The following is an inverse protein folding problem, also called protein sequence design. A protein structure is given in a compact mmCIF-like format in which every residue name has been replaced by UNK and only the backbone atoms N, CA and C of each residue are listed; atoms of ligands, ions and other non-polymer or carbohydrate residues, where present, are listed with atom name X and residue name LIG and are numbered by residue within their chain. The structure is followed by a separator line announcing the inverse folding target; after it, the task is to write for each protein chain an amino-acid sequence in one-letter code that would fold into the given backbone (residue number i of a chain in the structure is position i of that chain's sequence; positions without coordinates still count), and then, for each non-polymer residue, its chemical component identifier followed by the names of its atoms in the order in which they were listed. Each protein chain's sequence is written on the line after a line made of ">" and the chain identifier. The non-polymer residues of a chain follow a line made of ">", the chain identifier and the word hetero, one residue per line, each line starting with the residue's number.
data_IF_274716190686
#
_entry.id   IF_274716190686
#
_cell.length_a   1.000
_cell.length_b   1.000
_cell.length_c   1.000
_cell.angle_alpha   90.00
_cell.angle_beta   90.00
_cell.angle_gamma   90.00
#
_symmetry.space_group_name_H-M   'P 1'
#
loop_
_entity.id
_entity.type
_entity.pdbx_description
1 polymer ?
#
# COMPACT_ATOMS: atom_id res chain seq x y z
N UNK A 1 0.11 1.72 -13.52
CA UNK A 1 -0.34 3.07 -12.60
C UNK A 1 1.41 3.02 -11.93
N UNK A 2 1.73 4.55 -11.40
CA UNK A 2 2.37 4.50 -10.45
C UNK A 2 2.48 4.87 -9.18
N UNK A 3 2.51 3.99 -8.13
CA UNK A 3 2.87 4.04 -6.67
C UNK A 3 4.06 4.64 -6.92
N UNK A 4 4.49 5.22 -5.75
CA UNK A 4 6.02 5.75 -5.68
C UNK A 4 6.57 5.17 -4.53
N UNK A 5 7.07 4.44 -3.86
CA UNK A 5 7.76 3.87 -2.85
C UNK A 5 9.05 4.59 -2.32
N UNK A 6 9.57 5.79 -1.33
CA UNK A 6 10.53 6.30 -1.33
C UNK A 6 10.96 5.97 0.25
N UNK A 7 12.25 6.53 0.76
CA UNK A 7 12.96 6.59 2.39
C UNK A 7 11.87 6.95 2.85
N UNK A 8 11.21 7.60 3.13
CA UNK A 8 9.67 8.32 3.95
C UNK A 8 9.08 7.87 4.04
N UNK A 9 8.02 7.18 2.83
CA UNK A 9 6.90 6.48 2.77
C UNK A 9 6.79 5.62 1.49
N UNK A 10 5.36 5.57 1.14
CA UNK A 10 4.67 5.47 -0.13
C UNK A 10 3.96 6.42 -0.47
N UNK A 11 3.78 6.82 -2.00
CA UNK A 11 2.74 7.60 -2.04
C UNK A 11 1.85 6.84 -3.40
N UNK A 12 0.96 7.55 -3.26
CA UNK A 12 -0.74 6.81 -4.64
C UNK A 12 -0.63 8.23 -5.21
N UNK A 13 0.42 8.11 -6.61
CA UNK A 13 -0.71 9.16 -7.80
C UNK A 13 -1.69 9.56 -7.80
N UNK A 14 -2.25 8.19 -7.96
CA UNK A 14 -4.03 8.29 -8.43
C UNK A 14 -5.03 8.50 -7.22
N UNK A 15 -4.30 8.93 -5.93
CA UNK A 15 -4.90 9.13 -4.51
C UNK A 15 -4.42 10.70 -4.13
N UNK A 16 -4.15 11.44 -5.31
CA UNK A 16 -3.34 12.70 -4.93
C UNK A 16 -2.15 13.17 -4.48
N UNK A 17 -1.27 12.16 -4.66
CA UNK A 17 0.15 11.77 -4.47
C UNK A 17 0.41 11.90 -3.27
N UNK A 18 -0.72 11.53 -2.31
CA UNK A 18 -0.54 11.38 -0.80
C UNK A 18 0.72 10.93 -0.02
N UNK A 19 1.47 11.29 0.70
CA UNK A 19 2.38 10.34 1.23
C UNK A 19 1.64 9.87 2.55
N UNK A 20 2.25 8.67 2.43
CA UNK A 20 2.01 7.67 3.59
C UNK A 20 3.14 7.35 4.56
N UNK A 21 3.63 8.06 5.83
CA UNK A 21 4.96 7.30 6.49
C UNK A 21 5.15 6.57 6.16
N UNK A 22 6.19 5.62 6.54
CA UNK A 22 6.45 3.77 7.00
C UNK A 22 6.24 4.23 8.43
N UNK A 23 6.08 5.03 8.81
CA UNK A 23 6.21 5.21 10.44
C UNK A 23 4.51 4.50 10.87
N UNK A 24 3.71 4.58 9.91
CA UNK A 24 2.11 4.53 9.56
C UNK A 24 1.81 3.49 9.10
N UNK A 25 2.85 2.80 8.54
CA UNK A 25 2.41 1.58 8.18
C UNK A 25 2.88 -0.03 9.00
N UNK A 26 1.87 -0.64 9.40
CA UNK A 26 2.15 -1.81 10.63
C UNK A 26 3.00 -2.88 9.88
N UNK A 27 2.11 -3.35 8.61
CA UNK A 27 2.42 -4.49 7.81
C UNK A 27 2.00 -4.21 6.59
N UNK A 28 2.62 -4.82 5.40
CA UNK A 28 2.21 -4.89 4.28
C UNK A 28 1.99 -7.04 3.70
N UNK A 29 1.37 -6.75 3.10
CA UNK A 29 1.13 -8.19 2.42
C UNK A 29 0.93 -7.70 0.91
N UNK A 30 1.37 -8.97 0.06
CA UNK A 30 1.87 -9.19 -0.75
C UNK A 30 0.78 -9.88 -1.14
N UNK A 31 -0.22 -9.82 -2.51
CA UNK A 31 -1.15 -10.84 -3.06
C UNK A 31 -1.09 -10.42 -4.25
N UNK A 32 -0.89 -12.08 -4.45
CA UNK A 32 -0.73 -12.05 -6.04
C UNK A 32 -2.18 -12.56 -6.68
N UNK A 33 -3.01 -11.86 -8.04
CA UNK A 33 -3.85 -12.16 -8.58
C UNK A 33 -3.88 -12.32 -10.08
N UNK A 34 -4.40 -13.16 -10.46
CA UNK A 34 -4.70 -13.31 -12.34
C UNK A 34 -3.97 -12.17 -12.94
N UNK A 35 -2.90 -11.97 -12.96
CA UNK A 35 -2.13 -10.69 -13.61
C UNK A 35 -1.84 -9.65 -12.95
N UNK A 36 -1.97 -9.57 -11.81
CA UNK A 36 -1.42 -8.43 -11.14
C UNK A 36 -1.22 -8.76 -9.81
N UNK A 37 -0.23 -7.58 -8.89
CA UNK A 37 0.24 -7.75 -8.07
C UNK A 37 -0.36 -6.85 -6.90
N UNK A 38 -1.34 -6.92 -5.95
CA UNK A 38 -1.79 -6.16 -4.88
C UNK A 38 -1.07 -6.31 -3.76
N UNK A 39 -0.70 -4.97 -3.23
CA UNK A 39 -0.13 -5.15 -1.96
C UNK A 39 -1.09 -4.10 -1.11
N UNK A 40 -1.08 -4.95 0.34
CA UNK A 40 -2.21 -4.86 1.29
C UNK A 40 -1.35 -3.80 2.60
N UNK A 41 -1.18 -2.71 2.55
CA UNK A 41 -0.81 -1.69 3.65
C UNK A 41 -1.52 -1.66 4.46
N UNK A 42 -1.64 -2.03 5.95
CA UNK A 42 -2.36 -1.76 6.72
C UNK A 42 -1.59 -0.72 7.70
N UNK A 43 -2.28 -0.03 7.90
CA UNK A 43 -1.74 1.42 8.77
C UNK A 43 -1.96 1.25 10.42
N UNK A 44 -1.23 2.12 11.12
CA UNK A 44 -1.38 1.87 12.71
C UNK A 44 -2.79 3.01 13.14
N UNK A 45 -3.13 3.90 11.86
CA UNK A 45 -4.11 4.78 12.23
C UNK A 45 -4.75 4.96 11.18
N UNK A 46 -6.09 5.51 11.02
CA UNK A 46 -6.50 5.98 9.36
C UNK A 46 -5.81 6.47 8.49
N UNK A 47 -6.21 6.45 7.70
CA UNK A 47 -5.55 6.34 6.26
C UNK A 47 -5.62 7.72 5.85
N UNK A 48 -4.97 9.00 5.29
CA UNK A 48 -5.38 10.27 5.28
C UNK A 48 -6.83 10.26 4.13
N UNK A 49 -7.75 11.50 4.32
CA UNK A 49 -8.92 11.12 3.76
C UNK A 49 -8.86 11.03 2.01
N UNK A 50 -7.82 11.29 1.45
CA UNK A 50 -7.31 11.09 0.15
C UNK A 50 -6.91 9.61 -0.16
N UNK A 51 -6.70 8.81 0.27
CA UNK A 51 -6.52 7.73 0.09
C UNK A 51 -7.93 6.83 0.67
N UNK A 52 -8.74 7.03 1.47
CA UNK A 52 -9.44 6.78 2.24
C UNK A 52 -10.86 6.79 1.07
N UNK A 53 -11.15 7.78 0.41
CA UNK A 53 -11.73 8.35 -0.81
C UNK A 53 -11.38 7.56 -1.90
N UNK A 54 -9.85 6.86 -2.07
CA UNK A 54 -9.88 6.36 -3.65
C UNK A 54 -10.51 5.13 -3.87
N UNK A 55 -10.98 5.06 -5.12
CA UNK A 55 -12.12 4.21 -5.52
C UNK A 55 -11.73 2.51 -5.27
N UNK A 56 -10.26 2.44 -4.80
CA UNK A 56 -9.73 1.09 -4.86
C UNK A 56 -9.89 0.67 -3.01
N UNK A 57 -10.22 1.60 -2.15
CA UNK A 57 -10.31 1.92 -0.56
C UNK A 57 -11.47 2.46 -0.11
N UNK A 58 -12.84 2.28 -1.41
CA UNK A 58 -14.07 2.73 -1.03
C UNK A 58 -14.72 1.32 -0.23
N UNK A 59 -14.15 0.12 -0.46
CA UNK A 59 -14.54 -1.01 -0.12
C UNK A 59 -14.56 -1.45 1.32
N UNK A 60 -13.11 -1.01 1.78
CA UNK A 60 -12.37 -0.97 3.10
C UNK A 60 -13.46 -0.06 4.00
N UNK A 61 -14.64 0.50 3.96
CA UNK A 61 -15.29 1.57 4.99
C UNK A 61 -16.43 0.60 5.08
N UNK A 62 -16.41 -0.41 4.77
CA UNK A 62 -17.53 -1.55 5.27
C UNK A 62 -17.13 -2.72 5.97
N UNK A 63 -15.74 -2.87 6.15
CA UNK A 63 -15.63 -3.76 6.66
C UNK A 63 -14.77 -3.21 8.03
N UNK A 64 -15.20 -3.99 9.63
CA UNK A 64 -14.48 -3.54 10.50
C UNK A 64 -12.98 -3.10 10.75
N UNK A 65 -12.70 -4.11 10.03
CA UNK A 65 -10.88 -4.14 10.13
C UNK A 65 -10.28 -3.17 8.93
N UNK A 66 -10.86 -3.14 7.52
CA UNK A 66 -10.70 -2.56 6.41
C UNK A 66 -9.93 -0.92 6.62
N UNK A 67 -10.73 -0.28 7.04
CA UNK A 67 -10.47 1.33 7.58
C UNK A 67 -9.20 1.67 7.49
N UNK A 68 -8.09 0.78 8.13
CA UNK A 68 -6.82 1.36 8.22
C UNK A 68 -5.86 0.41 6.92
N UNK A 69 -6.96 -0.22 6.22
CA UNK A 69 -5.68 -1.19 5.19
C UNK A 69 -5.88 -0.03 3.94
N UNK A 70 -4.96 -0.02 3.27
CA UNK A 70 -4.76 0.42 1.77
C UNK A 70 -4.36 -0.59 0.91
N UNK A 71 -5.56 -0.65 0.33
CA UNK A 71 -5.14 -1.27 -1.20
C UNK A 71 -4.43 -0.53 -2.96
N UNK A 72 -3.61 -1.49 -2.72
CA UNK A 72 -2.50 -0.60 -4.12
C UNK A 72 -2.10 -1.72 -4.91
N UNK A 73 -3.27 -1.76 -6.12
CA UNK A 73 -2.74 -2.35 -7.67
C UNK A 73 -1.35 -2.13 -7.41
N UNK A 74 -0.83 -3.25 -8.40
CA UNK A 74 0.40 -2.77 -8.76
C UNK A 74 0.22 -3.83 -10.01
N UNK A 75 0.10 -3.05 -11.26
CA UNK A 75 0.48 -3.96 -12.77
C UNK A 75 1.69 -4.83 -12.90
N UNK A 76 1.50 -5.99 -13.14
CA UNK A 76 3.21 -6.79 -12.91
C UNK A 76 3.83 -6.80 -14.46
N UNK A 77 3.00 -5.70 -15.35
CA UNK A 77 3.96 -5.41 -16.47
C UNK A 77 5.12 -4.52 -15.91
N UNK A 78 4.78 -3.19 -15.48
CA UNK A 78 5.60 -2.44 -14.55
C UNK A 78 6.60 -2.97 -13.84
N UNK A 79 6.70 -3.24 -12.39
CA UNK A 79 7.15 -3.97 -11.80
C UNK A 79 7.39 -5.15 -11.10
N UNK A 80 8.00 -6.14 -10.71
CA UNK A 80 7.67 -7.73 -9.77
C UNK A 80 7.00 -6.94 -8.29
N UNK A 81 6.29 -7.73 -8.17
CA UNK A 81 6.22 -7.59 -6.38
C UNK A 81 6.92 -7.60 -5.24
N UNK A 82 7.47 -8.45 -5.50
CA UNK A 82 8.67 -9.12 -5.19
C UNK A 82 9.58 -7.58 -4.60
N UNK A 83 9.87 -7.34 -5.49
CA UNK A 83 10.43 -6.04 -5.97
C UNK A 83 10.49 -4.78 -5.30
N UNK A 84 8.94 -4.83 -5.32
CA UNK A 84 8.29 -3.57 -4.19
C UNK A 84 8.72 -3.85 -2.61
N UNK A 85 7.95 -5.13 -2.31
CA UNK A 85 8.54 -5.99 -0.83
C UNK A 85 10.40 -5.63 -0.56
N UNK A 86 11.01 -6.30 -1.48
CA UNK A 86 12.39 -5.52 -1.16
C UNK A 86 13.07 -4.31 -0.90
N UNK A 87 12.32 -3.75 -1.43
CA UNK A 87 12.49 -1.89 -1.70
C UNK A 87 11.62 -1.77 -0.17
N UNK A 88 10.56 -2.24 0.28
CA UNK A 88 9.82 -1.60 1.24
C UNK A 88 10.55 -2.13 2.44
N UNK A 89 10.94 -3.68 2.66
CA UNK A 89 11.97 -4.10 3.61
C UNK A 89 13.30 -3.31 4.18
N UNK A 90 13.60 -2.94 2.49
CA UNK A 90 15.34 -1.45 2.47
C UNK A 90 15.02 -0.54 3.52
N UNK A 91 13.54 0.55 2.83
CA UNK A 91 13.06 1.25 3.35
C UNK A 91 12.23 1.38 4.65
N UNK A 92 12.04 0.35 5.13
CA UNK A 92 10.98 0.42 6.54
C UNK A 92 11.26 -0.81 7.18
N UNK A 93 12.32 -1.24 7.29
CA UNK A 93 13.32 -2.42 7.99
C UNK A 93 12.15 -2.63 9.69
N UNK A 94 11.54 -1.69 10.13
CA UNK A 94 10.25 -2.12 10.94
C UNK A 94 8.92 -2.53 10.80
N UNK A 95 8.47 -2.48 9.16
CA UNK A 95 7.59 -2.83 9.03
C UNK A 95 7.28 -4.50 8.44
N UNK A 96 6.49 -4.83 9.38
CA UNK A 96 5.83 -6.57 8.88
C UNK A 96 5.87 -6.62 7.46
N UNK A 97 6.12 -7.22 6.71
CA UNK A 97 6.01 -7.83 5.10
C UNK A 97 5.74 -9.04 5.54
N UNK A 98 4.53 -9.43 4.49
CA UNK A 98 3.79 -10.55 4.86
C UNK A 98 3.56 -11.24 3.50
N UNK A 99 4.15 -12.50 2.98
CA UNK A 99 3.96 -13.02 1.33
C UNK A 99 3.15 -13.59 1.27
#
# INVERSE_FOLDING_TARGET
>A
MQVVLDSHGFRDRRAGDVLVPWTKVRSVRLTSGKGSAMLNFELTEEPPDAIKYAPANVVNRILPFGKTIVHMEVSSLDVRGDDMIDAIRKFAPHVVVDR
#
